data_IF_160192142624
#
_entry.id   IF_160192142624
#
_cell.length_a   1.000
_cell.length_b   1.000
_cell.length_c   1.000
_cell.angle_alpha   90.00
_cell.angle_beta   90.00
_cell.angle_gamma   90.00
#
_symmetry.space_group_name_H-M   'P 1'
#
loop_
_entity.id
_entity.type
_entity.pdbx_description
1 polymer ?
#
# COMPACT_ATOMS: atom_id res chain seq x y z
N UNK A 1 -3.33 -13.94 46.81
CA UNK A 1 -3.88 -14.26 45.39
C UNK A 1 -4.53 -13.08 44.60
N UNK A 2 -4.10 -11.58 44.83
CA UNK A 2 -4.57 -10.08 44.80
C UNK A 2 -4.41 -9.70 43.88
N UNK A 3 -5.29 -9.15 43.30
CA UNK A 3 -5.77 -8.44 42.08
C UNK A 3 -6.19 -6.73 42.41
N UNK A 4 -4.71 -6.67 41.73
CA UNK A 4 -4.36 -5.13 42.00
C UNK A 4 -3.73 -4.57 40.46
N UNK A 5 -4.36 -4.16 39.59
CA UNK A 5 -4.14 -2.27 39.71
C UNK A 5 -3.27 -1.91 38.52
N UNK A 6 -3.69 -2.15 37.60
CA UNK A 6 -3.47 -0.81 36.56
C UNK A 6 -2.31 0.65 36.66
N UNK A 7 -1.11 0.09 36.08
CA UNK A 7 -0.27 1.52 36.18
C UNK A 7 -0.13 1.93 34.97
N UNK A 8 -0.67 3.23 35.17
CA UNK A 8 -1.33 4.18 34.99
C UNK A 8 -0.16 5.30 34.56
N UNK A 9 1.40 5.32 33.77
CA UNK A 9 2.26 5.72 34.28
C UNK A 9 1.64 7.44 34.25
N UNK A 10 2.38 8.16 35.09
CA UNK A 10 2.25 9.58 35.38
C UNK A 10 3.12 10.89 34.63
N UNK A 11 2.16 11.95 33.72
CA UNK A 11 3.37 12.49 33.15
C UNK A 11 4.00 13.62 34.04
N UNK A 12 5.30 13.53 34.13
CA UNK A 12 5.95 14.69 34.32
C UNK A 12 5.53 15.96 33.58
N UNK A 13 5.75 17.43 34.75
CA UNK A 13 5.39 18.20 33.92
C UNK A 13 6.88 19.35 33.33
N UNK A 14 6.78 19.59 32.66
CA UNK A 14 7.90 20.73 31.90
C UNK A 14 7.75 22.19 32.74
N UNK A 15 9.19 22.34 33.30
CA UNK A 15 9.08 24.04 33.73
C UNK A 15 10.94 23.97 34.61
N UNK A 16 11.83 24.19 33.55
CA UNK A 16 12.77 25.74 34.66
C UNK A 16 13.21 26.12 33.40
N UNK A 17 12.74 27.09 33.34
CA UNK A 17 12.83 28.57 32.75
C UNK A 17 14.27 28.56 33.73
N UNK A 18 15.30 29.99 33.34
CA UNK A 18 15.46 30.98 34.04
C UNK A 18 17.33 30.49 34.43
N UNK A 19 18.23 30.36 33.92
CA UNK A 19 19.65 31.35 34.30
C UNK A 19 19.70 32.24 33.40
N UNK A 20 19.75 33.54 33.63
CA UNK A 20 20.45 34.57 32.81
C UNK A 20 21.59 35.44 34.16
N UNK A 21 22.96 35.93 33.35
CA UNK A 21 22.88 37.29 33.62
C UNK A 21 23.63 37.75 32.35
N UNK A 22 22.93 39.23 32.12
CA UNK A 22 23.65 40.34 32.03
C UNK A 22 24.79 40.44 30.89
N UNK A 23 24.97 41.42 30.11
CA UNK A 23 25.22 42.35 29.21
C UNK A 23 26.86 42.20 29.32
N UNK A 24 27.32 42.19 28.13
CA UNK A 24 28.91 43.09 27.95
C UNK A 24 28.81 43.48 26.21
N UNK A 25 29.27 44.78 25.86
CA UNK A 25 28.83 45.74 24.44
C UNK A 25 29.71 45.20 23.33
N UNK A 26 28.57 45.35 22.52
CA UNK A 26 28.94 45.75 20.97
C UNK A 26 28.16 45.63 20.10
N UNK A 27 27.97 47.02 19.82
CA UNK A 27 27.73 47.04 18.18
C UNK A 27 26.22 46.50 17.29
N UNK A 28 25.33 47.48 17.24
CA UNK A 28 24.43 47.32 15.58
C UNK A 28 24.45 48.45 15.57
N UNK A 29 24.14 49.02 13.81
CA UNK A 29 23.65 47.93 13.25
C UNK A 29 24.25 48.35 11.69
N UNK A 30 23.65 47.62 10.75
CA UNK A 30 23.43 48.22 9.46
C UNK A 30 22.53 47.19 8.44
N UNK A 31 21.26 48.02 8.10
CA UNK A 31 20.18 47.46 6.83
C UNK A 31 20.79 46.98 5.99
N UNK A 32 20.13 46.18 5.47
CA UNK A 32 19.12 46.36 4.11
C UNK A 32 18.45 44.94 3.57
N UNK A 33 16.78 45.61 3.90
CA UNK A 33 15.70 45.49 3.46
C UNK A 33 15.98 44.40 2.10
N UNK A 34 15.57 43.18 1.78
CA UNK A 34 15.35 42.77 0.27
C UNK A 34 14.35 41.37 0.66
N UNK A 35 12.79 41.77 0.76
CA UNK A 35 11.80 41.36 0.73
C UNK A 35 11.94 40.64 -1.19
N UNK A 36 12.30 39.87 -0.95
CA UNK A 36 11.96 38.88 -2.59
C UNK A 36 11.73 37.56 -2.61
N UNK A 37 10.35 37.22 -2.59
CA UNK A 37 10.49 36.10 -3.58
C UNK A 37 10.52 34.80 -3.07
N UNK A 38 10.36 34.27 -2.12
CA UNK A 38 10.48 32.61 -1.99
C UNK A 38 9.18 32.07 -1.90
N UNK A 39 8.77 31.91 -3.60
CA UNK A 39 7.55 31.21 -3.29
C UNK A 39 8.00 29.81 -3.05
N UNK A 40 6.66 28.87 -2.62
CA UNK A 40 7.43 27.40 -2.18
C UNK A 40 7.81 26.68 -3.18
N UNK A 41 8.61 26.89 -3.82
CA UNK A 41 9.35 25.61 -4.35
C UNK A 41 8.49 24.39 -4.96
N UNK A 42 7.42 24.41 -5.73
CA UNK A 42 6.65 23.12 -6.05
C UNK A 42 7.45 22.13 -6.29
N UNK A 43 7.50 21.49 -5.48
CA UNK A 43 8.10 19.97 -6.00
C UNK A 43 7.37 18.98 -6.42
N UNK A 44 7.87 18.74 -7.84
CA UNK A 44 7.50 18.01 -8.86
C UNK A 44 7.32 16.70 -8.44
N UNK A 45 6.17 16.68 -8.85
CA UNK A 45 5.41 14.98 -8.41
C UNK A 45 6.47 13.63 -9.07
N UNK A 46 7.34 13.50 -8.14
CA UNK A 46 8.06 12.51 -8.57
C UNK A 46 7.60 11.10 -9.08
N UNK A 47 7.67 10.72 -10.30
CA UNK A 47 7.17 10.18 -10.86
C UNK A 47 8.28 8.68 -10.80
N UNK A 48 7.00 7.67 -9.77
CA UNK A 48 6.76 6.34 -9.58
C UNK A 48 6.68 5.35 -10.42
N UNK A 49 7.68 5.63 -11.62
CA UNK A 49 7.96 4.75 -12.46
C UNK A 49 8.60 2.80 -12.23
N UNK A 50 9.09 3.45 -10.94
CA UNK A 50 10.13 1.98 -10.36
C UNK A 50 8.67 1.42 -9.12
N UNK A 51 7.55 1.37 -9.36
CA UNK A 51 6.65 0.99 -9.08
C UNK A 51 6.04 -0.72 -9.51
N UNK A 52 5.63 -1.61 -8.66
CA UNK A 52 5.51 -2.70 -9.23
C UNK A 52 4.75 -3.12 -10.39
N UNK A 53 5.05 -2.77 -11.48
CA UNK A 53 4.48 -2.94 -12.89
C UNK A 53 4.09 -4.43 -13.17
N UNK A 54 3.13 -5.06 -13.09
CA UNK A 54 3.23 -6.20 -13.87
C UNK A 54 3.50 -5.78 -15.72
N UNK A 55 4.33 -7.12 -15.72
CA UNK A 55 4.49 -7.09 -17.45
C UNK A 55 3.09 -6.81 -18.19
N UNK A 56 3.42 -6.29 -19.62
CA UNK A 56 2.25 -6.10 -20.28
C UNK A 56 1.33 -7.75 -20.33
N UNK A 57 2.47 -8.69 -20.62
CA UNK A 57 1.97 -10.06 -20.89
C UNK A 57 1.33 -10.46 -19.82
N UNK A 58 1.98 -10.37 -18.61
CA UNK A 58 1.25 -10.46 -17.00
C UNK A 58 -0.23 -10.11 -16.68
N UNK A 59 -0.24 -8.66 -17.30
CA UNK A 59 -1.85 -7.71 -17.27
C UNK A 59 -2.69 -8.27 -18.03
N UNK A 60 -2.17 -8.98 -19.17
CA UNK A 60 -2.92 -9.78 -20.14
C UNK A 60 -3.95 -11.01 -19.48
N UNK A 61 -2.82 -11.69 -19.26
CA UNK A 61 -3.27 -12.92 -18.76
C UNK A 61 -4.25 -12.42 -17.05
N UNK A 62 -3.63 -11.66 -16.57
CA UNK A 62 -4.57 -11.30 -15.44
C UNK A 62 -6.18 -10.47 -15.90
N UNK A 63 -6.19 -9.81 -17.05
CA UNK A 63 -7.55 -9.37 -17.22
C UNK A 63 -8.19 -10.52 -17.66
N UNK A 64 -7.84 -11.40 -18.55
CA UNK A 64 -8.12 -12.49 -18.93
C UNK A 64 -9.03 -13.19 -17.97
N UNK A 65 -8.04 -13.86 -17.28
CA UNK A 65 -8.92 -14.82 -16.02
C UNK A 65 -9.72 -14.10 -15.49
N UNK A 66 -9.15 -12.70 -15.39
CA UNK A 66 -10.71 -12.22 -14.25
C UNK A 66 -12.00 -11.84 -14.83
N UNK A 67 -12.15 -11.82 -16.00
CA UNK A 67 -13.24 -11.66 -17.12
C UNK A 67 -13.51 -13.23 -17.11
N UNK A 68 -12.74 -14.47 -17.48
CA UNK A 68 -13.35 -15.44 -17.75
C UNK A 68 -14.13 -15.85 -16.19
N UNK A 69 -13.42 -15.65 -14.86
CA UNK A 69 -14.01 -15.93 -13.70
C UNK A 69 -15.77 -15.20 -13.37
N UNK A 70 -15.50 -14.15 -13.59
CA UNK A 70 -16.72 -13.24 -13.93
C UNK A 70 -17.96 -13.53 -14.23
N UNK A 71 -17.54 -13.90 -15.41
CA UNK A 71 -18.88 -14.37 -16.62
C UNK A 71 -19.54 -16.05 -16.19
N UNK A 72 -17.82 -16.92 -15.80
CA UNK A 72 -18.67 -18.02 -15.18
C UNK A 72 -18.76 -18.55 -13.51
N UNK A 73 -18.60 -17.46 -12.89
CA UNK A 73 -18.61 -17.74 -11.83
C UNK A 73 -19.51 -16.88 -10.61
N UNK A 74 -20.02 -16.78 -11.40
CA UNK A 74 -21.95 -15.84 -10.93
C UNK A 74 -21.39 -14.67 -10.28
N UNK A 75 -20.25 -13.59 -11.04
CA UNK A 75 -20.39 -12.65 -10.57
C UNK A 75 -18.95 -12.10 -9.74
N UNK A 76 -19.13 -10.70 -9.41
CA UNK A 76 -17.83 -9.87 -9.10
C UNK A 76 -16.93 -10.49 -7.77
N UNK A 77 -17.94 -11.47 -6.60
CA UNK A 77 -17.74 -11.69 -5.44
C UNK A 77 -17.00 -12.91 -5.53
N UNK A 78 -17.76 -13.73 -6.28
CA UNK A 78 -17.95 -15.24 -6.26
C UNK A 78 -16.39 -15.51 -7.15
N UNK A 79 -15.75 -14.55 -8.19
CA UNK A 79 -14.55 -14.15 -8.85
C UNK A 79 -13.24 -13.85 -8.18
N UNK A 80 -13.83 -13.10 -7.17
CA UNK A 80 -12.54 -12.43 -6.14
C UNK A 80 -12.18 -13.32 -5.32
N UNK A 81 -13.25 -14.40 -4.88
CA UNK A 81 -12.91 -15.00 -3.85
C UNK A 81 -11.98 -16.26 -4.65
N UNK A 82 -12.47 -16.79 -5.39
CA UNK A 82 -12.18 -18.02 -6.45
C UNK A 82 -10.22 -17.15 -6.65
N UNK A 83 -10.40 -16.20 -7.19
CA UNK A 83 -8.86 -15.95 -7.79
C UNK A 83 -7.85 -15.73 -6.69
N UNK A 84 -8.03 -14.86 -5.27
CA UNK A 84 -7.31 -14.34 -4.32
C UNK A 84 -7.41 -15.51 -3.37
N UNK A 85 -8.14 -16.24 -3.41
CA UNK A 85 -7.64 -17.63 -2.18
C UNK A 85 -6.92 -18.77 -2.86
N UNK A 86 -6.34 -19.64 -1.76
CA UNK A 86 -5.57 -20.67 -1.96
C UNK A 86 -6.15 -21.40 -2.65
N UNK A 87 -5.92 -22.18 -3.48
CA UNK A 87 -6.87 -23.57 -3.88
C UNK A 87 -5.83 -24.89 -4.15
N UNK A 88 -6.17 -25.57 -3.63
CA UNK A 88 -5.34 -27.18 -3.11
C UNK A 88 -5.28 -27.61 -4.25
N UNK A 89 -5.98 -27.49 -5.59
CA UNK A 89 -5.74 -28.63 -6.74
C UNK A 89 -4.88 -27.73 -7.56
N UNK A 90 -4.85 -26.48 -7.68
CA UNK A 90 -3.54 -25.82 -8.58
C UNK A 90 -2.67 -25.66 -7.79
N UNK A 91 -2.38 -25.91 -6.30
CA UNK A 91 -2.02 -25.80 -5.31
C UNK A 91 -0.80 -24.31 -4.86
N UNK A 92 -1.93 -23.44 -5.35
CA UNK A 92 -1.51 -21.81 -5.42
C UNK A 92 -2.58 -21.03 -5.51
N UNK A 93 -2.58 -19.52 -5.48
CA UNK A 93 -3.63 -18.77 -5.62
C UNK A 93 -3.35 -18.61 -7.03
N UNK A 94 -4.78 -18.56 -7.52
CA UNK A 94 -5.27 -18.92 -9.15
C UNK A 94 -4.24 -17.82 -9.65
N UNK A 95 -4.73 -16.12 -9.11
CA UNK A 95 -4.15 -14.96 -9.50
C UNK A 95 -2.73 -15.20 -9.77
N UNK A 96 -2.16 -15.42 -9.33
CA UNK A 96 -0.64 -15.41 -8.61
C UNK A 96 0.17 -16.29 -10.31
N UNK A 97 -0.38 -17.64 -10.36
CA UNK A 97 -0.48 -18.84 -10.58
C UNK A 97 -0.80 -18.40 -12.74
N UNK A 98 -2.06 -17.64 -12.43
CA UNK A 98 -2.47 -17.21 -13.83
C UNK A 98 -1.10 -15.99 -14.71
N UNK A 99 -0.47 -15.32 -13.68
CA UNK A 99 -0.06 -14.30 -13.73
C UNK A 99 1.31 -14.58 -14.19
N UNK A 100 1.79 -15.79 -13.23
CA UNK A 100 3.42 -16.21 -13.65
C UNK A 100 3.77 -16.99 -14.74
N UNK A 101 2.79 -17.28 -15.86
CA UNK A 101 2.72 -17.78 -17.08
C UNK A 101 1.96 -18.26 -17.33
N UNK A 102 2.00 -18.87 -18.72
CA UNK A 102 0.89 -19.33 -19.74
C UNK A 102 0.33 -20.58 -18.79
N UNK A 103 0.96 -21.82 -18.65
CA UNK A 103 0.87 -22.65 -18.13
C UNK A 103 -0.28 -22.67 -17.03
N UNK A 104 0.00 -21.32 -16.24
CA UNK A 104 -1.11 -21.28 -14.78
C UNK A 104 -1.89 -20.52 -15.22
N UNK A 105 -1.58 -19.88 -16.59
CA UNK A 105 -2.70 -19.45 -16.83
C UNK A 105 -4.05 -20.89 -17.64
N UNK A 106 -4.03 -21.39 -18.07
CA UNK A 106 -4.71 -22.79 -18.81
C UNK A 106 -5.13 -23.38 -17.48
N UNK A 107 -4.22 -23.70 -16.52
CA UNK A 107 -4.64 -24.39 -15.51
C UNK A 107 -5.27 -23.77 -14.68
N UNK A 108 -6.05 -22.70 -14.88
CA UNK A 108 -6.99 -21.62 -14.16
C UNK A 108 -8.24 -21.70 -14.75
N UNK A 109 -7.86 -21.36 -16.23
CA UNK A 109 -9.09 -21.45 -16.72
C UNK A 109 -9.99 -22.65 -17.25
N UNK A 110 -9.22 -24.14 -16.61
CA UNK A 110 -9.67 -25.19 -16.42
C UNK A 110 -10.39 -25.42 -15.25
N UNK A 111 -9.98 -24.95 -14.52
CA UNK A 111 -10.38 -25.10 -13.09
C UNK A 111 -11.63 -24.09 -12.92
N UNK A 112 -11.78 -22.97 -13.75
CA UNK A 112 -12.96 -22.05 -13.97
C UNK A 112 -14.03 -23.06 -14.51
N UNK A 113 -13.96 -23.39 -16.02
CA UNK A 113 -14.73 -24.45 -16.65
C UNK A 113 -15.19 -25.38 -16.12
N UNK A 114 -14.49 -26.33 -15.04
CA UNK A 114 -14.71 -27.05 -14.20
C UNK A 114 -15.99 -26.67 -12.88
N UNK A 115 -15.60 -25.87 -12.45
CA UNK A 115 -16.73 -25.30 -11.28
C UNK A 115 -17.92 -24.57 -11.73
N UNK A 116 -17.71 -23.77 -13.00
CA UNK A 116 -19.07 -24.07 -13.57
C UNK A 116 -19.65 -25.13 -14.27
N UNK A 117 -19.27 -25.89 -14.25
CA UNK A 117 -19.82 -27.42 -15.01
C UNK A 117 -20.55 -27.89 -13.49
N UNK A 118 -19.87 -27.78 -12.31
CA UNK A 118 -20.38 -28.05 -11.06
C UNK A 118 -21.40 -27.11 -10.27
N UNK A 119 -21.83 -26.48 -10.93
CA UNK A 119 -22.83 -25.63 -10.86
C UNK A 119 -23.88 -25.35 -11.79
N UNK A 120 -23.72 -26.13 -12.50
CA UNK A 120 -24.87 -25.80 -13.91
C UNK A 120 -26.05 -27.21 -13.49
#
# INVERSE_FOLDING_TARGET
MDRDEDETQPIAPKDSAEDRPIMDAGEEPDVHESAEDQRPARKPFRKRFTENRLSPESAERQGRITMLAWEKLGGTDAAREFLNSFDETLGGRPLDLAVASIEGLRAVENAIAERAAARA
#
